data_IF_416279267010
#
_entry.id   IF_416279267010
#
_cell.length_a   1.000
_cell.length_b   1.000
_cell.length_c   1.000
_cell.angle_alpha   90.00
_cell.angle_beta   90.00
_cell.angle_gamma   90.00
#
_symmetry.space_group_name_H-M   'P 1'
#
loop_
_entity.id
_entity.type
_entity.pdbx_description
1 polymer ?
#
# COMPACT_ATOMS: atom_id res chain seq x y z
N UNK A 1 15.03 28.23 60.74
CA UNK A 1 13.32 27.84 61.00
C UNK A 1 12.95 28.49 60.03
N UNK A 2 12.26 27.37 58.95
CA UNK A 2 11.47 26.61 59.06
C UNK A 2 10.70 26.45 57.30
N UNK A 3 10.24 25.29 56.63
CA UNK A 3 9.93 24.19 56.84
C UNK A 3 10.02 23.92 55.38
N UNK A 4 10.62 22.35 55.09
CA UNK A 4 10.12 21.51 54.12
C UNK A 4 8.79 21.51 53.88
N UNK A 5 8.54 21.41 52.36
CA UNK A 5 7.42 20.56 52.05
C UNK A 5 7.69 19.95 50.44
N UNK A 6 7.89 18.71 50.52
CA UNK A 6 8.18 17.97 49.18
C UNK A 6 6.56 17.52 49.12
N UNK A 7 6.13 17.14 47.66
CA UNK A 7 5.17 16.06 47.30
C UNK A 7 4.21 17.02 46.17
N UNK A 8 3.75 16.81 45.60
CA UNK A 8 3.84 15.41 44.41
C UNK A 8 3.71 15.05 43.15
N UNK A 9 4.64 14.73 43.12
CA UNK A 9 4.83 14.04 41.23
C UNK A 9 3.22 12.99 41.20
N UNK A 10 2.60 13.91 41.01
CA UNK A 10 0.82 13.15 40.63
C UNK A 10 1.36 11.95 39.68
N UNK A 11 1.93 10.71 39.37
CA UNK A 11 1.59 9.86 38.69
C UNK A 11 0.33 9.44 38.36
N UNK A 12 -0.19 9.69 37.22
CA UNK A 12 -1.38 9.82 36.19
C UNK A 12 -1.22 8.30 36.46
N UNK A 13 -2.25 7.68 37.51
CA UNK A 13 -2.49 6.53 37.27
C UNK A 13 -3.57 6.14 36.41
N UNK A 14 -3.57 5.35 35.31
CA UNK A 14 -4.33 4.49 34.70
C UNK A 14 -5.90 5.20 34.21
N UNK A 15 -6.21 6.36 33.63
CA UNK A 15 -7.40 6.65 33.21
C UNK A 15 -7.70 5.48 32.06
N UNK A 16 -8.15 4.54 31.94
CA UNK A 16 -8.87 3.58 30.68
C UNK A 16 -8.89 4.41 29.62
N UNK A 17 -8.42 4.11 28.64
CA UNK A 17 -8.28 5.11 27.44
C UNK A 17 -9.64 5.04 26.96
N UNK A 18 -10.14 6.20 26.84
CA UNK A 18 -11.66 6.23 26.64
C UNK A 18 -11.61 5.89 24.85
N UNK A 19 -12.50 5.24 24.10
CA UNK A 19 -12.54 4.66 22.98
C UNK A 19 -12.26 6.07 22.09
N UNK A 20 -12.24 7.25 22.02
CA UNK A 20 -11.87 8.34 21.90
C UNK A 20 -10.27 8.47 21.83
N UNK A 21 -9.62 8.12 22.56
CA UNK A 21 -8.40 8.46 22.56
C UNK A 21 -7.70 7.14 22.00
N UNK A 22 -8.31 6.59 21.73
CA UNK A 22 -7.47 5.42 20.65
C UNK A 22 -7.73 5.71 19.29
N UNK A 23 -9.08 6.22 18.90
CA UNK A 23 -8.93 7.27 17.55
C UNK A 23 -8.03 8.53 17.33
N UNK A 24 -7.02 8.77 18.24
CA UNK A 24 -6.18 10.22 17.63
C UNK A 24 -5.18 8.95 17.31
N UNK A 25 -4.95 7.47 17.52
CA UNK A 25 -3.74 6.48 16.61
C UNK A 25 -4.01 6.36 15.21
N UNK A 26 -5.53 6.96 14.83
CA UNK A 26 -5.65 6.70 13.44
C UNK A 26 -5.86 8.32 12.62
N UNK A 27 -5.54 9.17 12.75
CA UNK A 27 -5.28 10.17 12.00
C UNK A 27 -4.29 10.28 11.18
N UNK A 28 -4.66 10.89 10.26
CA UNK A 28 -3.69 11.13 9.47
C UNK A 28 -2.77 12.15 9.52
N UNK A 29 -1.65 12.25 9.14
CA UNK A 29 -0.50 13.32 9.28
C UNK A 29 -0.65 13.77 8.35
N UNK A 30 -1.37 15.04 8.36
CA UNK A 30 -1.72 16.72 7.70
C UNK A 30 0.06 16.68 7.05
N UNK A 31 -0.20 16.35 5.47
CA UNK A 31 1.12 16.74 4.57
C UNK A 31 1.18 16.69 3.05
N UNK A 32 1.24 17.15 2.49
CA UNK A 32 1.81 16.48 1.17
C UNK A 32 2.02 15.11 0.69
N UNK A 33 1.75 14.28 0.35
CA UNK A 33 2.10 12.98 0.39
C UNK A 33 2.91 12.88 -0.80
N UNK A 34 4.37 12.71 -1.53
CA UNK A 34 4.77 12.64 -2.72
C UNK A 34 3.65 11.12 -3.63
N UNK A 35 3.12 11.83 -4.48
CA UNK A 35 2.42 11.01 -5.47
C UNK A 35 3.84 9.62 -6.07
N UNK A 36 3.22 8.31 -5.69
CA UNK A 36 4.57 7.19 -6.38
C UNK A 36 4.15 7.44 -7.61
N UNK A 37 5.10 7.30 -8.75
CA UNK A 37 5.55 7.15 -9.82
C UNK A 37 4.51 5.99 -10.38
N UNK A 38 4.73 6.01 -11.46
CA UNK A 38 3.60 4.74 -12.22
C UNK A 38 4.59 3.39 -12.47
N UNK A 39 5.75 3.29 -11.62
CA UNK A 39 6.45 2.08 -12.08
C UNK A 39 6.39 1.75 -10.42
N UNK A 40 6.51 2.41 -9.49
CA UNK A 40 6.66 1.83 -8.11
C UNK A 40 4.93 1.50 -7.77
N UNK A 41 4.14 2.25 -8.40
CA UNK A 41 2.70 1.67 -8.12
C UNK A 41 2.26 0.42 -9.26
N UNK A 42 2.62 -0.63 -9.40
CA UNK A 42 3.00 -1.09 -10.71
C UNK A 42 1.58 -0.49 -11.54
N UNK A 43 1.29 0.18 -11.90
CA UNK A 43 -0.33 0.80 -12.13
C UNK A 43 -0.66 0.12 -13.67
N UNK A 44 0.21 -0.24 -14.54
CA UNK A 44 0.18 -1.27 -15.74
C UNK A 44 0.50 -2.45 -15.47
N UNK A 45 -1.33 -3.12 -16.00
CA UNK A 45 -1.38 -4.38 -15.50
C UNK A 45 0.28 -5.40 -16.76
N UNK A 46 1.17 -6.16 -16.13
CA UNK A 46 1.73 -7.06 -16.43
C UNK A 46 1.43 -8.18 -16.38
N UNK A 47 0.97 -8.63 -14.89
CA UNK A 47 0.26 -10.17 -14.26
C UNK A 47 -1.36 -9.87 -14.46
N UNK A 48 -1.56 -11.21 -14.42
CA UNK A 48 -3.03 -11.47 -13.96
C UNK A 48 -2.83 -11.30 -12.63
N UNK A 49 -4.21 -10.66 -12.05
CA UNK A 49 -4.57 -10.83 -10.70
C UNK A 49 -5.04 -12.06 -9.92
N UNK A 50 -5.70 -12.51 -11.46
CA UNK A 50 -6.45 -14.04 -10.67
C UNK A 50 -5.72 -14.76 -10.05
N UNK A 51 -6.31 -15.89 -9.27
CA UNK A 51 -5.30 -16.82 -8.81
C UNK A 51 -5.72 -18.49 -10.23
N UNK A 52 -6.16 -18.40 -11.26
CA UNK A 52 -6.77 -18.99 -11.81
C UNK A 52 -6.13 -18.26 -13.55
N UNK A 53 -5.61 -19.92 -14.33
CA UNK A 53 -5.31 -19.01 -15.46
C UNK A 53 -5.65 -18.41 -16.15
N UNK A 54 -5.44 -17.22 -16.72
CA UNK A 54 -6.09 -16.19 -17.74
C UNK A 54 -5.85 -16.31 -18.92
N UNK A 55 -6.16 -16.81 -19.77
CA UNK A 55 -6.00 -16.99 -21.00
C UNK A 55 -6.53 -15.86 -21.85
N UNK A 56 -7.54 -14.81 -21.74
CA UNK A 56 -8.22 -13.94 -22.31
C UNK A 56 -7.18 -12.54 -22.07
N UNK A 57 -6.98 -12.22 -23.29
CA UNK A 57 -6.21 -11.12 -23.22
C UNK A 57 -6.61 -9.91 -22.36
N UNK A 58 -5.50 -8.76 -21.36
CA UNK A 58 -5.47 -7.62 -21.21
C UNK A 58 -5.41 -6.64 -21.79
N UNK A 59 -6.26 -6.22 -22.17
CA UNK A 59 -6.35 -4.64 -22.70
C UNK A 59 -6.49 -3.49 -21.69
N UNK A 60 -5.26 -2.57 -21.60
CA UNK A 60 -5.56 -1.55 -20.75
C UNK A 60 -5.01 -0.14 -21.41
N UNK A 61 -6.01 1.01 -21.23
CA UNK A 61 -5.58 2.52 -21.87
C UNK A 61 -5.97 3.13 -20.63
N UNK A 62 -5.11 4.39 -20.81
CA UNK A 62 -5.00 5.48 -19.58
C UNK A 62 -4.56 6.58 -20.40
N UNK A 63 -5.32 7.93 -19.73
CA UNK A 63 -4.47 8.80 -20.24
C UNK A 63 -3.26 9.59 -19.06
N UNK A 64 -2.52 9.67 -20.09
CA UNK A 64 -1.36 10.71 -18.85
C UNK A 64 -1.15 12.19 -19.82
N UNK A 65 -1.45 13.00 -18.74
CA UNK A 65 -1.72 14.41 -19.80
C UNK A 65 -2.37 14.20 -20.76
N UNK A 66 -1.73 14.94 -22.25
CA UNK A 66 -1.92 14.93 -23.32
C UNK A 66 -2.25 13.42 -24.35
N UNK A 67 -1.18 12.47 -23.70
CA UNK A 67 -1.09 11.43 -24.11
C UNK A 67 -1.82 9.88 -23.77
N UNK A 68 -2.28 9.07 -24.69
CA UNK A 68 -2.86 8.02 -24.43
C UNK A 68 -1.67 7.03 -24.27
N UNK A 69 -1.82 6.08 -23.37
CA UNK A 69 -0.91 5.02 -23.08
C UNK A 69 -2.04 3.95 -23.13
N UNK A 70 -1.76 2.89 -24.08
CA UNK A 70 -2.18 1.29 -24.27
C UNK A 70 -1.27 0.69 -24.62
N UNK A 71 -1.65 -0.72 -23.72
CA UNK A 71 -1.11 -1.98 -23.14
C UNK A 71 -1.71 -2.49 -23.33
N UNK A 72 -1.41 -3.98 -24.73
CA UNK A 72 -1.95 -5.10 -24.77
C UNK A 72 -0.81 -6.19 -24.31
N UNK A 73 -1.54 -7.11 -23.28
CA UNK A 73 -0.62 -8.04 -22.88
C UNK A 73 -1.84 -9.58 -23.15
N UNK A 74 -0.86 -10.39 -23.61
CA UNK A 74 -1.29 -11.58 -24.38
C UNK A 74 -0.37 -12.97 -24.10
N UNK A 75 -0.99 -14.05 -24.39
CA UNK A 75 0.08 -15.51 -23.90
C UNK A 75 -0.38 -16.36 -24.49
N UNK A 76 0.40 -17.32 -25.04
CA UNK A 76 -0.15 -18.52 -25.72
C UNK A 76 -1.20 -19.39 -24.97
N UNK A 77 -1.98 -19.97 -25.66
CA UNK A 77 -2.97 -20.12 -24.76
C UNK A 77 -2.62 -21.33 -24.04
N UNK A 78 -1.72 -22.05 -24.08
CA UNK A 78 -1.60 -23.64 -23.50
C UNK A 78 -0.72 -23.38 -22.03
N UNK A 79 -0.38 -21.95 -22.03
CA UNK A 79 0.89 -21.35 -20.93
C UNK A 79 -0.32 -20.36 -20.36
N UNK A 80 -1.13 -19.22 -20.56
CA UNK A 80 -1.60 -18.08 -19.98
C UNK A 80 -0.62 -17.02 -19.41
N UNK A 81 -1.60 -16.15 -19.18
CA UNK A 81 -0.67 -15.03 -18.95
C UNK A 81 -0.21 -15.49 -17.14
N UNK A 82 0.99 -14.71 -17.06
CA UNK A 82 1.89 -15.24 -16.08
C UNK A 82 0.82 -14.20 -15.25
N UNK A 83 0.63 -14.69 -13.88
CA UNK A 83 -0.49 -14.58 -12.47
C UNK A 83 0.60 -13.24 -11.85
N UNK A 84 0.23 -13.05 -10.37
CA UNK A 84 0.84 -12.16 -9.70
C UNK A 84 1.83 -13.25 -8.86
N UNK A 85 1.36 -14.10 -8.54
CA UNK A 85 2.43 -15.45 -8.14
C UNK A 85 3.08 -15.85 -8.73
N UNK A 86 3.60 -15.46 -10.09
CA UNK A 86 4.14 -16.06 -11.21
C UNK A 86 5.72 -14.42 -10.67
N UNK A 87 5.16 -13.65 -10.53
CA UNK A 87 5.78 -11.88 -10.10
C UNK A 87 6.94 -12.63 -8.59
N UNK A 88 6.19 -13.27 -7.64
CA UNK A 88 6.40 -13.40 -6.30
C UNK A 88 7.64 -14.01 -6.35
N UNK A 89 7.70 -15.22 -7.64
CA UNK A 89 8.61 -15.97 -7.64
C UNK A 89 10.03 -15.21 -8.28
N UNK A 90 9.34 -14.38 -9.34
CA UNK A 90 10.68 -13.26 -10.09
C UNK A 90 11.27 -12.41 -9.06
N UNK A 91 10.57 -11.33 -8.01
CA UNK A 91 11.57 -10.99 -6.90
C UNK A 91 12.05 -11.40 -6.71
N UNK A 92 11.77 -13.04 -5.92
CA UNK A 92 12.63 -13.87 -5.26
C UNK A 92 13.81 -14.39 -6.04
N UNK A 93 13.74 -14.93 -6.99
CA UNK A 93 14.56 -15.06 -7.90
C UNK A 93 16.05 -13.92 -8.15
N UNK A 94 15.51 -12.87 -8.13
CA UNK A 94 16.25 -11.52 -8.46
C UNK A 94 17.03 -10.81 -7.36
N UNK A 95 16.26 -11.07 -6.03
CA UNK A 95 16.69 -10.34 -4.54
C UNK A 95 18.32 -10.94 -3.95
#
# INVERSE_FOLDING_TARGET
MSERHASAHRSRRGEGASPQDQLDLFVTIPGDLPTHDQQEMMERPFFSLSKQRRTEAIDYEVQNGATTISVNVTAPPEIGIATIWDCDILIWATS
#
